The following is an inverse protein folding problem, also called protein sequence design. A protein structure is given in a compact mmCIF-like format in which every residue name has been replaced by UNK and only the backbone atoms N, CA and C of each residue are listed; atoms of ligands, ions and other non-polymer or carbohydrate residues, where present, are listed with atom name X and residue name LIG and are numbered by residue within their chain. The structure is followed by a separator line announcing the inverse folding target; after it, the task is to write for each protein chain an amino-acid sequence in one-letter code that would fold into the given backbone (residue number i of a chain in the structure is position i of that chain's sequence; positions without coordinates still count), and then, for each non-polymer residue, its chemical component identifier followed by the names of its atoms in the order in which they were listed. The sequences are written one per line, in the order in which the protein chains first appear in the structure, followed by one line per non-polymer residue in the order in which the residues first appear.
data_IF_729289716344
#
_entry.id   IF_729289716344
#
_cell.length_a   1.000
_cell.length_b   1.000
_cell.length_c   1.000
_cell.angle_alpha   90.00
_cell.angle_beta   90.00
_cell.angle_gamma   90.00
#
_symmetry.space_group_name_H-M   'P 1'
#
loop_
_entity.id
_entity.type
_entity.pdbx_description
1 polymer ?
#
# COMPACT_ATOMS: atom_id res chain seq x y z
N UNK A 1 17.59 -15.78 -5.27
CA UNK A 1 17.38 -16.97 -4.87
C UNK A 1 15.57 -17.58 -5.46
N UNK A 2 15.59 -18.26 -5.63
CA UNK A 2 14.18 -19.28 -5.83
C UNK A 2 13.05 -19.39 -5.06
N UNK A 3 12.53 -19.04 -4.87
CA UNK A 3 11.20 -19.40 -3.85
C UNK A 3 11.07 -20.84 -3.24
N UNK A 4 12.00 -21.39 -4.20
CA UNK A 4 11.45 -23.46 -3.88
C UNK A 4 12.63 -23.28 -2.87
N UNK A 5 14.08 -22.59 -2.94
CA UNK A 5 15.02 -22.40 -2.23
C UNK A 5 14.87 -21.97 -0.85
N UNK A 6 13.89 -20.81 -0.95
CA UNK A 6 13.53 -19.78 0.70
C UNK A 6 12.89 -21.68 1.18
N UNK A 7 11.66 -21.97 0.28
CA UNK A 7 11.18 -22.59 1.60
C UNK A 7 11.48 -24.04 2.21
N UNK A 8 12.77 -24.73 1.50
CA UNK A 8 13.74 -25.15 2.14
C UNK A 8 15.13 -24.53 2.80
N UNK A 9 15.08 -23.54 2.75
CA UNK A 9 15.56 -22.88 4.44
C UNK A 9 14.32 -22.37 5.15
N UNK A 10 13.66 -21.85 4.91
CA UNK A 10 12.27 -22.38 5.92
C UNK A 10 11.96 -23.35 6.74
N UNK A 11 11.78 -24.65 5.94
CA UNK A 11 11.86 -25.94 6.77
C UNK A 11 13.35 -25.83 7.45
N UNK A 12 14.48 -25.69 7.01
CA UNK A 12 15.46 -26.13 7.89
C UNK A 12 15.33 -25.08 9.03
N UNK A 13 14.80 -24.35 8.68
CA UNK A 13 14.87 -23.36 10.22
C UNK A 13 14.04 -24.00 10.97
N UNK A 14 13.07 -24.48 10.88
CA UNK A 14 11.52 -24.57 11.32
C UNK A 14 11.79 -26.09 11.90
N UNK A 15 12.46 -26.93 11.39
CA UNK A 15 13.67 -28.04 12.35
C UNK A 15 14.79 -27.88 12.79
N UNK A 16 14.97 -26.62 13.34
CA UNK A 16 16.60 -26.47 13.83
C UNK A 16 17.93 -26.97 13.15
N UNK A 17 17.67 -27.23 11.76
CA UNK A 17 18.84 -27.88 11.31
C UNK A 17 19.80 -26.59 11.09
N UNK A 18 19.35 -25.35 10.69
CA UNK A 18 20.17 -24.02 10.85
C UNK A 18 19.38 -22.98 11.58
N UNK A 19 20.32 -22.02 11.78
CA UNK A 19 20.31 -20.56 12.64
C UNK A 19 19.77 -19.49 11.73
N UNK A 20 19.18 -18.44 12.26
CA UNK A 20 18.71 -17.14 11.74
C UNK A 20 19.84 -16.42 11.95
N UNK A 21 20.90 -16.64 10.65
CA UNK A 21 22.07 -15.83 10.68
C UNK A 21 21.76 -14.54 9.97
N UNK A 22 23.31 -13.37 9.66
CA UNK A 22 22.91 -12.20 8.95
C UNK A 22 22.71 -12.96 7.79
N UNK A 23 23.40 -13.85 6.92
CA UNK A 23 23.27 -14.18 5.74
C UNK A 23 22.04 -15.16 5.52
N UNK A 24 21.75 -15.79 6.34
CA UNK A 24 20.24 -16.27 5.89
C UNK A 24 18.68 -14.91 6.03
N UNK A 25 19.40 -14.58 6.93
CA UNK A 25 18.15 -12.52 6.67
C UNK A 25 18.35 -12.32 5.45
N UNK A 26 19.45 -12.27 4.95
CA UNK A 26 20.14 -11.59 3.32
C UNK A 26 19.11 -12.37 2.19
N UNK A 27 18.88 -13.63 2.31
CA UNK A 27 18.85 -14.44 1.31
C UNK A 27 16.85 -14.16 1.65
N UNK A 28 16.62 -13.93 2.47
CA UNK A 28 15.03 -14.19 2.90
C UNK A 28 14.95 -12.47 1.78
N UNK A 29 14.86 -11.53 2.07
CA UNK A 29 15.17 -9.78 2.23
C UNK A 29 15.66 -9.97 0.18
N UNK A 30 16.71 -10.79 -0.43
CA UNK A 30 16.94 -10.70 -1.51
C UNK A 30 15.55 -11.07 -2.29
N UNK A 31 14.44 -11.60 -1.66
CA UNK A 31 12.94 -11.77 -2.51
C UNK A 31 11.97 -10.70 -2.81
N UNK A 32 12.19 -10.67 -4.40
CA UNK A 32 11.23 -8.93 -4.74
C UNK A 32 9.80 -9.18 -4.69
N UNK A 33 9.35 -10.67 -3.75
CA UNK A 33 7.73 -10.82 -3.71
C UNK A 33 7.71 -10.52 -5.28
N UNK A 34 7.70 -10.81 -6.53
CA UNK A 34 7.23 -10.49 -7.89
C UNK A 34 6.16 -11.21 -8.00
N UNK A 35 6.02 -12.93 -7.47
CA UNK A 35 4.70 -13.49 -7.45
C UNK A 35 5.08 -14.56 -8.44
N UNK A 36 6.31 -14.63 -9.33
CA UNK A 36 6.72 -15.73 -10.37
C UNK A 36 6.94 -17.08 -9.89
N UNK A 37 7.24 -17.73 -9.09
CA UNK A 37 7.09 -18.50 -8.24
C UNK A 37 5.38 -19.26 -8.56
N UNK A 38 4.62 -18.35 -7.81
CA UNK A 38 3.38 -19.12 -8.09
C UNK A 38 3.01 -19.35 -9.15
N UNK A 39 2.97 -18.48 -10.28
CA UNK A 39 3.22 -18.89 -11.96
C UNK A 39 3.80 -20.27 -12.49
N UNK A 40 4.83 -19.93 -12.03
CA UNK A 40 6.31 -21.15 -12.83
C UNK A 40 5.67 -22.59 -12.36
N UNK A 41 4.67 -22.82 -10.63
CA UNK A 41 4.64 -24.04 -10.07
C UNK A 41 3.22 -23.98 -9.86
N UNK A 42 2.47 -23.22 -10.43
CA UNK A 42 1.10 -23.30 -9.92
C UNK A 42 0.28 -24.69 -10.51
N UNK A 43 1.17 -25.98 -10.99
CA UNK A 43 0.71 -27.42 -11.01
C UNK A 43 1.03 -27.89 -9.67
N UNK A 44 1.91 -27.23 -8.99
CA UNK A 44 2.44 -27.89 -7.33
C UNK A 44 1.01 -27.54 -6.28
N UNK A 45 0.41 -28.18 -5.57
CA UNK A 45 -0.54 -27.56 -4.46
C UNK A 45 0.73 -27.04 -3.37
N UNK A 46 1.27 -26.17 -3.60
CA UNK A 46 1.84 -25.80 -2.60
C UNK A 46 1.41 -24.86 -2.22
N UNK A 47 1.48 -24.19 -0.86
CA UNK A 47 1.07 -23.48 0.16
C UNK A 47 1.35 -21.88 -0.45
N UNK A 48 0.93 -20.75 -0.17
CA UNK A 48 1.11 -19.79 -0.78
C UNK A 48 2.68 -18.80 -0.63
N UNK A 49 3.80 -19.15 -1.11
CA UNK A 49 4.89 -19.31 -0.97
C UNK A 49 5.32 -17.18 -0.24
N UNK A 50 4.48 -16.57 -0.94
CA UNK A 50 4.44 -15.29 -0.57
C UNK A 50 3.71 -15.02 0.93
N UNK A 51 2.89 -15.75 1.50
CA UNK A 51 2.66 -15.67 2.99
C UNK A 51 3.65 -16.56 3.84
N UNK A 52 4.48 -17.17 3.45
CA UNK A 52 5.53 -18.01 4.01
C UNK A 52 6.67 -17.24 3.85
N UNK A 53 7.01 -16.03 2.52
CA UNK A 53 8.09 -15.24 3.03
C UNK A 53 7.81 -13.91 3.83
N UNK A 54 6.29 -13.46 3.09
CA UNK A 54 6.04 -12.76 4.75
C UNK A 54 6.24 -12.62 6.27
N UNK A 55 5.72 -14.23 6.84
CA UNK A 55 5.96 -14.95 8.22
C UNK A 55 7.31 -15.06 8.20
N UNK A 56 8.01 -15.28 7.43
CA UNK A 56 9.60 -14.95 7.59
C UNK A 56 10.33 -14.11 8.19
N UNK A 57 10.09 -13.03 7.06
CA UNK A 57 10.39 -11.55 7.31
C UNK A 57 9.84 -11.10 9.34
N UNK A 58 8.66 -11.29 9.17
CA UNK A 58 8.23 -11.11 10.52
C UNK A 58 9.26 -11.92 11.26
N UNK A 59 9.76 -12.80 11.24
CA UNK A 59 10.48 -13.56 12.27
C UNK A 59 11.74 -13.24 12.57
N UNK A 60 12.29 -12.63 11.32
CA UNK A 60 13.71 -11.84 10.69
C UNK A 60 13.43 -10.32 12.19
N UNK A 61 12.50 -9.69 12.04
CA UNK A 61 12.01 -8.64 12.65
C UNK A 61 11.77 -8.69 14.55
N UNK A 62 11.29 -10.12 14.70
CA UNK A 62 11.15 -10.49 15.89
C UNK A 62 12.21 -10.54 16.87
N UNK A 63 13.20 -11.06 15.72
CA UNK A 63 14.57 -11.71 16.18
C UNK A 63 15.37 -10.31 16.31
N UNK A 64 15.38 -9.51 15.58
CA UNK A 64 16.29 -8.14 15.62
C UNK A 64 17.21 -8.28 14.57
N UNK A 65 16.89 -9.18 13.72
CA UNK A 65 17.86 -9.92 12.42
C UNK A 65 17.12 -8.60 10.95
N UNK A 66 17.13 -7.62 11.05
CA UNK A 66 16.66 -6.96 9.82
C UNK A 66 18.05 -6.56 8.94
N UNK A 67 17.95 -6.06 7.58
CA UNK A 67 19.14 -5.60 7.08
C UNK A 67 18.62 -3.80 7.64
N UNK A 68 19.84 -3.51 7.68
CA UNK A 68 20.37 -1.78 7.92
C UNK A 68 19.54 -0.98 7.17
N UNK A 69 19.21 -1.40 5.93
CA UNK A 69 18.91 -0.36 5.03
C UNK A 69 17.30 0.20 5.27
N UNK A 70 16.55 -0.85 6.14
CA UNK A 70 15.03 -0.78 6.35
C UNK A 70 14.82 -0.33 7.22
N UNK A 71 15.64 0.65 8.27
CA UNK A 71 15.69 1.40 9.36
C UNK A 71 15.53 2.74 9.21
N UNK A 72 15.75 3.27 8.39
CA UNK A 72 15.71 5.08 7.45
C UNK A 72 13.97 4.79 7.75
N UNK A 73 13.09 3.49 6.51
CA UNK A 73 12.21 3.44 6.00
C UNK A 73 11.15 3.34 7.38
N UNK A 74 11.53 2.58 8.30
CA UNK A 74 10.62 2.51 9.44
C UNK A 74 10.77 3.23 10.68
N UNK A 75 11.41 3.72 10.74
CA UNK A 75 11.61 4.94 11.79
C UNK A 75 10.97 6.26 11.01
N UNK A 76 11.17 6.81 9.50
CA UNK A 76 9.99 7.76 8.80
C UNK A 76 8.78 7.06 9.15
N UNK A 77 8.10 6.25 8.79
CA UNK A 77 6.76 5.34 9.58
C UNK A 77 6.45 6.32 10.85
N UNK A 78 7.65 5.63 11.84
CA UNK A 78 6.99 5.71 13.34
C UNK A 78 7.00 7.04 13.88
N UNK A 79 8.03 7.51 13.05
CA UNK A 79 8.13 9.37 13.28
C UNK A 79 6.87 9.82 12.72
N UNK A 80 6.99 10.37 11.36
CA UNK A 80 6.72 10.88 10.03
C UNK A 80 5.25 10.36 8.98
N UNK A 81 4.75 9.21 9.69
CA UNK A 81 3.89 8.64 9.25
C UNK A 81 4.02 8.25 7.26
N UNK A 82 5.62 8.52 7.47
CA UNK A 82 5.73 8.26 5.33
C UNK A 82 6.99 7.61 5.39
N UNK A 83 7.49 6.90 4.20
CA UNK A 83 8.83 6.05 4.32
C UNK A 83 9.69 7.05 3.62
N UNK A 84 9.73 8.09 3.36
CA UNK A 84 10.76 9.36 3.04
C UNK A 84 11.35 10.29 4.16
N UNK A 85 10.69 10.21 5.25
CA UNK A 85 11.17 10.84 6.48
C UNK A 85 11.12 12.38 6.58
N UNK A 86 9.56 12.62 5.69
CA UNK A 86 9.58 13.92 5.43
C UNK A 86 8.42 14.54 6.51
N UNK A 87 8.51 16.00 6.86
CA UNK A 87 7.65 15.96 7.97
C UNK A 87 6.04 15.74 7.78
N UNK A 88 5.16 15.51 8.15
CA UNK A 88 3.55 15.28 8.19
C UNK A 88 3.01 16.42 7.87
N UNK A 89 3.60 17.49 7.84
CA UNK A 89 2.86 18.92 7.92
C UNK A 89 3.18 19.20 5.90
N UNK A 90 4.15 18.53 5.51
CA UNK A 90 4.05 18.89 3.62
C UNK A 90 3.15 17.90 3.48
N UNK A 91 3.07 16.66 3.93
CA UNK A 91 1.88 15.77 3.22
C UNK A 91 0.71 16.18 2.16
N UNK A 92 0.32 17.20 2.52
CA UNK A 92 -1.34 18.07 1.81
C UNK A 92 -0.70 18.87 0.73
N UNK A 93 0.99 19.21 0.51
CA UNK A 93 1.13 20.48 -0.49
C UNK A 93 0.88 20.12 -1.82
N UNK A 94 1.16 18.58 -2.04
CA UNK A 94 0.66 18.29 -3.73
C UNK A 94 -0.72 18.16 -4.13
N UNK A 95 -1.72 18.76 -2.76
CA UNK A 95 -3.29 19.10 -3.39
C UNK A 95 -3.38 20.74 -3.46
N UNK A 96 -2.51 21.28 -3.51
CA UNK A 96 -2.68 23.04 -3.22
C UNK A 96 -2.83 23.55 -4.27
N UNK A 97 -4.16 23.96 -4.60
CA UNK A 97 -4.97 24.93 -5.55
C UNK A 97 -5.64 24.15 -6.05
N UNK A 98 -5.84 22.72 -5.40
CA UNK A 98 -7.44 21.94 -5.89
C UNK A 98 -8.51 22.00 -4.94
N UNK A 99 -9.33 22.19 -5.46
CA UNK A 99 -10.77 22.11 -4.51
C UNK A 99 -11.21 21.56 -4.40
N UNK A 100 -11.17 20.16 -3.43
CA UNK A 100 -11.49 18.88 -2.88
C UNK A 100 -11.34 19.37 -1.14
N UNK A 101 -12.18 18.53 -0.64
CA UNK A 101 -12.84 18.32 0.44
C UNK A 101 -12.34 18.02 1.52
N UNK A 102 -12.01 18.42 2.50
CA UNK A 102 -11.08 17.75 3.80
C UNK A 102 -11.97 16.72 4.47
N UNK A 103 -11.84 15.49 4.52
CA UNK A 103 -12.44 14.54 5.44
C UNK A 103 -12.39 14.28 6.87
N UNK A 104 -11.68 14.93 7.48
CA UNK A 104 -11.22 15.39 8.47
C UNK A 104 -12.40 16.61 8.84
N UNK A 105 -12.99 16.93 8.28
CA UNK A 105 -13.79 18.68 8.41
C UNK A 105 -15.13 18.40 7.70
N UNK A 106 -15.21 17.78 6.86
CA UNK A 106 -16.49 17.21 6.05
C UNK A 106 -16.73 16.20 5.21
N UNK A 107 -18.23 16.12 5.10
CA UNK A 107 -17.89 14.61 4.20
C UNK A 107 -18.09 14.60 3.16
N UNK A 108 -17.55 13.37 2.69
CA UNK A 108 -17.74 12.82 1.09
C UNK A 108 -17.55 11.70 0.92
N UNK A 109 -18.29 11.56 -0.32
CA UNK A 109 -18.56 10.26 -1.09
C UNK A 109 -17.28 9.52 -1.08
N UNK A 110 -16.56 9.81 -1.68
CA UNK A 110 -15.30 9.10 -1.86
C UNK A 110 -13.78 9.67 -1.42
N UNK A 111 -13.23 8.76 -0.81
CA UNK A 111 -11.74 9.10 -0.61
C UNK A 111 -10.78 9.38 -1.40
N UNK A 112 -10.36 9.79 -1.97
CA UNK A 112 -8.85 9.29 -1.86
C UNK A 112 -7.56 9.75 -1.83
N UNK A 113 -6.63 8.47 -1.41
CA UNK A 113 -5.67 8.29 -0.66
C UNK A 113 -4.28 8.50 -1.51
N UNK A 114 -3.55 9.58 -1.73
CA UNK A 114 -2.86 9.74 -2.70
C UNK A 114 -1.17 8.83 -2.06
N UNK A 115 -1.12 8.86 -0.81
CA UNK A 115 0.13 7.61 -0.39
C UNK A 115 1.44 8.49 -0.28
N UNK A 116 2.41 7.60 0.22
CA UNK A 116 3.39 8.46 0.55
C UNK A 116 4.33 9.24 -0.85
N UNK A 117 4.71 8.74 -1.94
CA UNK A 117 4.95 8.95 -2.68
C UNK A 117 4.37 9.96 -3.60
N UNK A 118 3.70 10.20 -3.90
CA UNK A 118 2.51 10.90 -4.56
C UNK A 118 2.11 12.34 -3.50
N UNK A 119 2.40 12.20 -2.56
CA UNK A 119 2.37 12.87 -1.19
C UNK A 119 3.69 14.02 -1.87
N UNK A 120 4.96 13.55 -1.77
CA UNK A 120 5.63 14.34 -1.82
C UNK A 120 6.98 14.26 -2.47
N UNK A 121 6.90 13.31 -3.65
CA UNK A 121 7.61 13.33 -4.67
C UNK A 121 7.01 14.18 -5.62
N UNK A 122 7.61 15.46 -5.85
CA UNK A 122 6.89 16.81 -7.23
C UNK A 122 6.96 16.10 -8.53
N UNK A 123 7.18 14.82 -9.33
CA UNK A 123 7.82 14.91 -10.29
C UNK A 123 6.29 13.64 -10.52
N UNK A 124 5.50 13.39 -9.34
CA UNK A 124 4.49 12.85 -9.37
C UNK A 124 3.31 12.99 -8.99
N UNK A 125 3.64 14.37 -8.60
CA UNK A 125 1.99 15.58 -8.37
C UNK A 125 1.06 15.50 -9.56
N UNK A 126 1.65 15.59 -10.83
CA UNK A 126 1.21 15.40 -12.16
C UNK A 126 0.36 14.73 -12.00
N UNK A 127 0.65 13.41 -11.82
CA UNK A 127 -0.65 12.05 -11.92
C UNK A 127 -1.49 11.96 -10.83
N UNK A 128 -0.89 12.41 -9.55
CA UNK A 128 -2.31 12.49 -8.80
C UNK A 128 -2.83 13.52 -8.70
N UNK A 129 -2.68 14.78 -9.01
CA UNK A 129 -3.46 16.13 -9.64
C UNK A 129 -4.42 15.28 -10.34
N UNK A 130 -4.02 14.88 -12.18
CA UNK A 130 -4.65 14.62 -12.96
C UNK A 130 -5.89 13.84 -12.52
N UNK A 131 -5.26 12.69 -11.61
CA UNK A 131 -6.42 11.57 -11.04
C UNK A 131 -7.10 12.40 -10.34
N UNK A 132 -7.38 13.07 -9.16
CA UNK A 132 -8.45 13.96 -8.77
C UNK A 132 -8.66 14.80 -9.86
N UNK A 133 -8.51 15.76 -10.36
CA UNK A 133 -9.35 16.05 -11.30
C UNK A 133 -10.12 15.52 -12.50
N UNK A 134 -9.79 14.19 -13.00
CA UNK A 134 -10.68 13.43 -13.81
C UNK A 134 -11.81 12.95 -12.69
N UNK A 135 -11.55 12.85 -11.25
CA UNK A 135 -12.56 12.86 -10.92
C UNK A 135 -13.82 13.24 -10.75
N UNK A 136 -13.26 15.09 -10.04
CA UNK A 136 -14.09 15.82 -9.97
C UNK A 136 -14.92 16.04 -11.41
N UNK A 137 -13.98 16.01 -12.55
CA UNK A 137 -15.06 16.02 -13.85
C UNK A 137 -16.28 15.40 -14.15
N UNK A 138 -15.75 13.93 -13.64
CA UNK A 138 -17.28 12.84 -13.42
C UNK A 138 -17.89 13.10 -12.16
N UNK A 139 -18.01 14.54 -11.61
CA UNK A 139 -19.00 14.67 -10.77
C UNK A 139 -18.75 13.51 -9.74
N UNK A 140 -17.48 13.40 -9.08
CA UNK A 140 -17.58 12.62 -7.71
C UNK A 140 -17.55 13.42 -6.75
N UNK A 141 -18.37 13.00 -5.51
CA UNK A 141 -17.95 14.09 -4.14
C UNK A 141 -16.84 13.59 -3.74
N UNK A 142 -15.44 14.24 -4.54
CA UNK A 142 -14.40 14.03 -3.15
C UNK A 142 -13.80 14.55 -2.34
N UNK A 143 -13.00 13.82 -1.13
CA UNK A 143 -12.46 14.36 -0.38
C UNK A 143 -10.81 13.80 -0.13
N UNK A 144 -10.12 14.81 0.35
CA UNK A 144 -8.52 14.15 0.80
C UNK A 144 -8.57 14.16 2.38
N UNK A 145 -7.79 13.24 3.13
CA UNK A 145 -7.24 14.00 4.41
C UNK A 145 -5.91 14.76 4.61
N UNK A 146 -5.33 14.97 3.42
CA UNK A 146 -4.21 16.33 3.21
C UNK A 146 -3.39 16.59 4.27
N UNK A 147 -3.21 17.33 5.21
CA UNK A 147 -2.18 16.52 6.17
C UNK A 147 -2.02 15.41 6.82
N UNK A 148 -3.43 15.30 7.42
CA UNK A 148 -3.54 14.10 8.62
C UNK A 148 -3.94 12.48 7.41
N UNK A 149 -3.70 12.76 6.19
CA UNK A 149 -3.40 11.57 5.90
C UNK A 149 -1.97 10.68 6.78
N UNK A 150 -2.07 9.34 6.67
CA UNK A 150 -1.22 8.78 6.94
C UNK A 150 -0.79 7.51 5.71
N UNK A 151 0.41 7.09 6.39
CA UNK A 151 0.65 5.78 4.99
C UNK A 151 -0.61 4.58 5.28
N UNK A 152 -0.12 4.03 4.39
CA UNK A 152 -1.33 2.58 4.12
C UNK A 152 -0.42 1.64 5.33
N UNK A 153 0.21 1.35 5.48
CA UNK A 153 1.40 0.51 5.98
C UNK A 153 1.74 -0.82 5.03
N UNK A 154 1.61 -0.74 3.95
CA UNK A 154 1.74 -1.74 3.00
C UNK A 154 3.12 -2.14 3.34
N UNK A 155 4.24 -1.13 3.07
CA UNK A 155 5.67 -1.35 3.10
C UNK A 155 6.22 -1.68 4.07
N UNK A 156 5.57 -1.49 5.54
CA UNK A 156 5.95 -2.16 7.05
C UNK A 156 5.54 -3.53 7.11
N UNK A 157 4.42 -3.94 6.56
CA UNK A 157 4.04 -5.16 6.47
C UNK A 157 4.72 -6.37 5.77
N UNK A 158 5.74 -5.61 4.32
CA UNK A 158 6.41 -6.49 3.16
C UNK A 158 7.29 -6.65 3.84
N UNK A 159 8.03 -5.54 4.75
CA UNK A 159 9.73 -5.84 5.79
C UNK A 159 9.43 -6.61 6.92
N UNK A 160 8.08 -7.24 6.91
CA UNK A 160 7.83 -7.83 8.27
C UNK A 160 7.39 -7.26 9.67
N UNK A 161 6.97 -5.87 9.43
CA UNK A 161 6.95 -5.08 10.79
C UNK A 161 5.05 -5.29 10.74
N UNK A 162 4.52 -6.77 10.76
CA UNK A 162 2.99 -6.71 11.18
C UNK A 162 2.69 -5.79 12.19
N UNK A 163 2.90 -5.64 13.36
CA UNK A 163 2.60 -4.78 14.50
C UNK A 163 2.18 -3.06 13.99
N UNK A 164 3.46 -2.78 12.96
CA UNK A 164 3.56 -1.47 12.67
C UNK A 164 2.03 -1.52 11.31
N UNK A 165 2.11 -2.71 10.84
CA UNK A 165 0.94 -2.93 9.61
C UNK A 165 -0.44 -2.50 10.24
N UNK A 166 -0.38 -3.32 11.03
CA UNK A 166 -1.31 -3.34 12.02
C UNK A 166 -1.95 -2.32 12.75
N UNK A 167 -0.72 -1.26 13.22
CA UNK A 167 -1.44 0.22 14.42
C UNK A 167 -2.08 0.93 12.90
N UNK A 168 -1.61 0.94 11.35
CA UNK A 168 -1.75 1.74 10.71
C UNK A 168 -2.95 0.86 10.14
N UNK A 169 -3.27 -0.29 9.83
CA UNK A 169 -4.75 -0.31 9.31
C UNK A 169 -5.90 -0.06 10.75
N UNK A 170 -5.70 0.01 11.91
CA UNK A 170 -6.84 0.23 12.60
C UNK A 170 -6.62 1.89 12.21
N UNK A 171 -5.76 2.50 12.25
CA UNK A 171 -5.98 4.19 12.17
C UNK A 171 -6.58 4.74 11.61
N UNK A 172 -5.90 3.96 10.00
CA UNK A 172 -6.55 4.31 9.35
C UNK A 172 -8.59 4.17 8.88
N UNK A 173 -8.51 2.97 9.41
CA UNK A 173 -9.91 2.25 9.36
C UNK A 173 -10.53 3.19 10.52
N UNK A 174 -10.32 4.13 11.73
CA UNK A 174 -10.90 4.64 12.00
C UNK A 174 -11.27 6.31 12.13
N UNK A 175 -10.22 6.42 11.31
CA UNK A 175 -10.32 7.52 10.17
C UNK A 175 -11.75 7.80 9.47
N UNK A 176 -11.47 6.78 8.65
CA UNK A 176 -12.46 6.48 7.70
C UNK A 176 -14.02 6.34 8.14
N UNK A 177 -14.01 5.55 9.07
CA UNK A 177 -15.52 4.93 9.69
C UNK A 177 -15.72 6.74 10.67
N UNK A 178 -14.94 7.32 10.91
CA UNK A 178 -15.55 8.68 11.62
C UNK A 178 -16.27 9.69 10.27
N UNK A 179 -14.75 9.62 9.01
CA UNK A 179 -15.62 10.48 8.18
C UNK A 179 -16.63 10.07 7.32
N UNK A 180 -17.24 8.89 7.49
CA UNK A 180 -18.29 8.07 6.78
C UNK A 180 -17.97 7.72 5.84
N UNK A 181 -16.15 7.65 5.20
CA UNK A 181 -16.19 7.29 3.80
C UNK A 181 -16.58 5.57 3.27
N UNK A 182 -16.82 5.03 2.37
CA UNK A 182 -17.14 4.00 2.26
C UNK A 182 -16.11 3.48 0.95
N UNK A 183 -16.26 4.15 0.27
CA UNK A 183 -15.19 4.13 -0.48
C UNK A 183 -13.78 4.62 -0.59
N UNK A 184 -12.53 3.68 -1.21
CA UNK A 184 -11.45 4.35 -1.39
C UNK A 184 -11.30 4.54 -3.03
N UNK A 185 -10.41 5.35 -3.52
CA UNK A 185 -9.14 5.42 -4.54
C UNK A 185 -8.07 5.61 -4.07
N UNK A 186 -7.18 4.93 -4.51
CA UNK A 186 -6.07 5.48 -4.81
C UNK A 186 -5.07 4.95 -6.09
N UNK A 187 -4.25 5.97 -5.95
CA UNK A 187 -3.06 5.56 -7.43
C UNK A 187 -2.30 5.11 -7.10
N UNK A 188 -1.73 4.32 -5.60
CA UNK A 188 -0.62 3.68 -5.32
C UNK A 188 -0.81 2.20 -5.34
N UNK A 189 0.19 1.63 -6.05
CA UNK A 189 -0.21 0.42 -6.28
C UNK A 189 0.13 -0.39 -4.54
N UNK A 190 0.84 -0.23 -4.16
CA UNK A 190 1.12 -0.20 -2.81
C UNK A 190 0.47 -0.21 -1.86
N UNK A 191 -0.31 1.13 -1.90
CA UNK A 191 -1.84 1.38 -1.42
C UNK A 191 -3.00 0.91 -1.79
N UNK A 192 -2.86 0.46 -3.27
CA UNK A 192 -4.47 -0.48 -3.00
C UNK A 192 -4.26 -2.08 -2.56
N UNK A 193 -3.11 -2.72 -3.15
CA UNK A 193 -2.83 -3.71 -2.24
C UNK A 193 -2.99 -3.95 -0.37
N UNK A 194 -2.43 -2.93 -0.37
CA UNK A 194 -2.89 -3.18 1.28
C UNK A 194 -4.29 -2.67 1.90
N UNK A 195 -4.94 -1.98 1.29
CA UNK A 195 -6.18 -1.76 1.82
C UNK A 195 -7.27 -2.85 1.32
N UNK A 196 -7.10 -2.97 -0.10
CA UNK A 196 -8.07 -4.28 -0.67
C UNK A 196 -7.81 -5.29 -0.30
N UNK A 197 -6.62 -5.98 0.01
CA UNK A 197 -5.95 -7.58 0.42
C UNK A 197 -5.58 -7.50 1.62
N UNK A 198 -4.46 -6.83 1.44
CA UNK A 198 -4.19 -7.04 3.13
C UNK A 198 -4.87 -6.56 4.56
N UNK A 199 -5.82 -5.78 4.28
CA UNK A 199 -6.53 -4.97 5.37
C UNK A 199 -8.03 -6.11 5.36
N UNK A 200 -8.18 -6.84 4.21
CA UNK A 200 -9.29 -8.09 4.30
C UNK A 200 -8.41 -9.05 5.14
N UNK A 201 -7.29 -9.42 4.67
CA UNK A 201 -6.73 -10.76 5.53
C UNK A 201 -6.69 -10.53 7.06
N UNK A 202 -6.28 -9.12 7.48
CA UNK A 202 -6.42 -9.35 8.93
C UNK A 202 -7.30 -8.89 9.39
N UNK A 203 -8.41 -8.99 9.31
CA UNK A 203 -10.26 -8.43 9.30
C UNK A 203 -10.57 -7.11 9.47
N UNK A 204 -9.15 -6.13 9.16
CA UNK A 204 -9.75 -4.76 9.57
C UNK A 204 -10.66 -3.81 8.39
N UNK A 205 -10.36 -4.35 7.43
CA UNK A 205 -11.13 -3.45 5.88
C UNK A 205 -12.81 -3.28 6.02
N UNK A 206 -13.17 -3.92 7.04
CA UNK A 206 -14.77 -4.28 6.81
C UNK A 206 -15.37 -3.87 5.41
N UNK A 207 -16.16 -3.16 5.52
CA UNK A 207 -17.11 -2.96 4.21
C UNK A 207 -16.88 -1.50 3.29
N UNK A 208 -15.09 -1.36 3.92
CA UNK A 208 -14.49 -0.64 2.81
C UNK A 208 -14.48 -1.08 1.42
N UNK A 209 -15.68 -0.04 -0.02
CA UNK A 209 -14.83 -0.29 -1.49
C UNK A 209 -13.70 0.10 -1.43
N UNK A 210 -12.25 -0.35 -1.92
CA UNK A 210 -11.60 -0.59 -2.39
C UNK A 210 -10.98 -0.35 -4.21
N UNK A 211 -10.36 0.60 -4.50
CA UNK A 211 -10.17 0.77 -5.79
C UNK A 211 -9.25 1.12 -6.37
N UNK A 212 -8.25 0.90 -7.45
CA UNK A 212 -7.24 1.41 -7.97
C UNK A 212 -7.90 2.14 -8.93
N UNK A 213 -7.02 3.59 -9.26
CA UNK A 213 -7.99 5.11 -9.92
C UNK A 213 -7.65 4.43 -11.41
N UNK A 214 -7.26 3.68 -12.05
CA UNK A 214 -7.38 3.02 -13.30
C UNK A 214 -9.02 1.89 -13.34
N UNK A 215 -9.43 1.28 -12.39
CA UNK A 215 -10.15 0.67 -12.45
C UNK A 215 -11.74 1.93 -12.10
N UNK A 216 -11.20 2.79 -10.96
CA UNK A 216 -12.19 3.60 -10.86
C UNK A 216 -12.80 4.40 -12.21
N UNK A 217 -11.46 4.96 -12.79
CA UNK A 217 -11.76 5.26 -14.14
C UNK A 217 -12.26 4.60 -14.94
N UNK A 218 -12.00 3.16 -15.28
CA UNK A 218 -12.80 2.18 -16.38
C UNK A 218 -13.91 1.83 -15.87
N UNK A 219 -14.82 2.17 -14.26
CA UNK A 219 -16.21 1.91 -14.23
C UNK A 219 -16.82 3.68 -14.78
N UNK A 220 -16.37 4.63 -14.46
CA UNK A 220 -16.98 5.74 -14.84
C UNK A 220 -17.03 6.20 -15.89
N UNK A 221 -15.88 5.67 -17.03
CA UNK A 221 -16.51 5.33 -18.16
C UNK A 221 -17.23 4.82 -18.84
N UNK A 222 -17.48 3.72 -18.31
CA UNK A 222 -18.60 2.78 -18.71
C UNK A 222 -19.91 3.24 -18.35
N UNK A 223 -19.80 3.83 -17.14
CA UNK A 223 -21.46 4.73 -16.79
C UNK A 223 -21.88 5.68 -17.53
N UNK A 224 -20.78 6.41 -18.63
CA UNK A 224 -20.82 7.53 -19.09
C UNK A 224 -20.44 9.00 -18.78
N UNK A 225 -20.12 8.50 -17.11
CA UNK A 225 -19.52 10.07 -16.56
C UNK A 225 -18.43 10.47 -16.70
N UNK A 226 -17.90 9.55 -17.92
CA UNK A 226 -15.93 10.00 -18.76
C UNK A 226 -16.13 9.66 -19.57
N UNK A 227 -15.97 10.76 -20.86
CA UNK A 227 -16.13 10.34 -22.45
C UNK A 227 -14.68 11.04 -22.47
N UNK A 228 -13.76 10.02 -22.77
CA UNK A 228 -12.97 10.42 -23.32
C UNK A 228 -13.04 10.85 -25.06
N UNK A 229 -12.28 11.98 -25.15
CA UNK A 229 -12.64 12.98 -26.34
C UNK A 229 -11.89 12.74 -27.50
N UNK A 230 -10.59 12.52 -27.29
CA UNK A 230 -9.02 12.57 -28.26
C UNK A 230 -8.42 11.18 -27.84
N UNK A 231 -8.62 10.75 -29.18
CA UNK A 231 -8.11 9.49 -29.58
C UNK A 231 -6.53 9.80 -29.27
N UNK A 232 -5.92 8.70 -28.39
CA UNK A 232 -4.16 8.86 -28.21
C UNK A 232 -3.41 7.47 -28.99
N UNK A 233 -2.49 7.77 -29.62
CA UNK A 233 -2.19 6.93 -30.33
C UNK A 233 -1.16 5.80 -29.48
N UNK A 234 -1.71 4.62 -29.23
CA UNK A 234 -1.34 3.48 -28.76
C UNK A 234 0.48 3.49 -29.10
N UNK A 235 1.56 3.46 -28.42
CA UNK A 235 2.99 3.17 -28.87
C UNK A 235 3.46 2.10 -28.52
#
# INVERSE_FOLDING_TARGET
YSLGGIAQLARALHEGRIDLTESVTDILYHCTSCGACAEVCAEVDFPDLMELQHEFRARCVEAGQVPFAHMAVIEGLKKDDNMLQKPKAERGKWAEGLEVKDITKEKAEVYYHAGCKYCFDEELWPAARSAVNLLKRAGIDLGIAGKDETCCGGRAFELGYQGEFIKYAENNMEMLKTAGIKTLVTSCADGYYAFKVLYDIFGKRGDLEVFHITEYLARLIKEGRLKPSKSVAMT
#
